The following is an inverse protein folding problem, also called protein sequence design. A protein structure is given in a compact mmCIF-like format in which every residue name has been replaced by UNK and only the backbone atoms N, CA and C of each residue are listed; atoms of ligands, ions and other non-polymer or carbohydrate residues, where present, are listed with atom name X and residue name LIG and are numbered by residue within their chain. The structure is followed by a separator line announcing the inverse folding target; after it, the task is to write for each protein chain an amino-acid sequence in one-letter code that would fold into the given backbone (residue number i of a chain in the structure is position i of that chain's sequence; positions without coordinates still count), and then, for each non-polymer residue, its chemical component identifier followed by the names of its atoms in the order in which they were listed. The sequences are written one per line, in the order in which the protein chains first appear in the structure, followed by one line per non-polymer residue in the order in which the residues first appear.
data_IF_078612942703
#
_entry.id   IF_078612942703
#
_cell.length_a   1.000
_cell.length_b   1.000
_cell.length_c   1.000
_cell.angle_alpha   90.00
_cell.angle_beta   90.00
_cell.angle_gamma   90.00
#
_symmetry.space_group_name_H-M   'P 1'
#
loop_
_entity.id
_entity.type
_entity.pdbx_description
1 polymer ?
#
# COMPACT_ATOMS: atom_id res chain seq x y z
N UNK A 1 40.52 -13.92 5.70
CA UNK A 1 39.78 -12.73 4.76
C UNK A 1 38.25 -12.67 5.37
N UNK A 2 38.12 -11.56 5.70
CA UNK A 2 36.45 -10.89 6.06
C UNK A 2 35.67 -11.08 4.33
N UNK A 3 34.68 -11.79 4.34
CA UNK A 3 33.87 -11.86 3.26
C UNK A 3 32.76 -10.82 2.94
N UNK A 4 32.84 -10.84 2.10
CA UNK A 4 31.62 -9.50 1.57
C UNK A 4 30.33 -9.68 1.12
N UNK A 5 29.34 -9.78 0.84
CA UNK A 5 27.67 -9.45 0.55
C UNK A 5 26.87 -8.56 0.13
N UNK A 6 26.67 -8.49 -0.80
CA UNK A 6 25.86 -7.13 -1.66
C UNK A 6 24.49 -7.01 -0.74
N UNK A 7 24.51 -5.55 -0.15
CA UNK A 7 23.17 -5.63 0.55
C UNK A 7 21.60 -5.77 -0.27
N UNK A 8 22.40 -4.94 -1.73
CA UNK A 8 21.09 -5.22 -2.61
C UNK A 8 19.57 -6.22 -2.83
N UNK A 9 20.71 -7.25 -2.33
CA UNK A 9 20.18 -8.69 -2.95
C UNK A 9 19.21 -9.38 -1.49
N UNK A 10 19.08 -8.25 -0.27
CA UNK A 10 18.37 -8.97 0.95
C UNK A 10 17.08 -8.72 0.75
N UNK A 11 16.01 -9.30 1.57
CA UNK A 11 14.70 -8.93 1.17
C UNK A 11 14.83 -7.85 2.93
N UNK A 12 13.76 -7.54 3.16
CA UNK A 12 13.59 -6.24 4.09
C UNK A 12 13.84 -7.15 5.14
N UNK A 13 12.97 -8.28 5.94
CA UNK A 13 13.41 -8.33 6.82
C UNK A 13 14.46 -9.32 7.26
N UNK A 14 14.99 -9.97 6.03
CA UNK A 14 16.50 -10.34 6.19
C UNK A 14 17.07 -9.49 6.34
N UNK A 15 17.51 -8.35 5.64
CA UNK A 15 18.57 -7.41 6.12
C UNK A 15 18.65 -7.09 7.62
N UNK A 16 17.44 -7.19 7.89
CA UNK A 16 16.96 -6.53 9.18
C UNK A 16 17.91 -7.70 10.24
N UNK A 17 17.32 -8.97 9.79
CA UNK A 17 18.09 -9.68 11.02
C UNK A 17 19.15 -9.88 10.93
N UNK A 18 19.75 -9.97 9.93
CA UNK A 18 21.20 -10.26 9.85
C UNK A 18 22.16 -9.23 10.10
N UNK A 19 21.67 -7.64 9.82
CA UNK A 19 21.95 -6.42 10.54
C UNK A 19 22.33 -6.64 11.97
N UNK A 20 21.19 -6.89 12.42
CA UNK A 20 21.14 -6.89 14.09
C UNK A 20 22.12 -7.90 14.58
N UNK A 21 22.00 -9.22 13.87
CA UNK A 21 22.86 -10.16 14.27
C UNK A 21 24.44 -9.74 14.11
N UNK A 22 25.13 -8.94 13.47
CA UNK A 22 26.09 -8.48 13.04
C UNK A 22 27.02 -7.19 14.19
N UNK A 23 25.84 -6.27 13.91
CA UNK A 23 26.05 -5.83 15.22
C UNK A 23 25.85 -6.17 16.58
N UNK A 24 25.01 -6.92 17.03
CA UNK A 24 25.09 -7.78 18.55
C UNK A 24 26.63 -8.36 18.56
N UNK A 25 27.25 -9.41 17.82
CA UNK A 25 28.28 -9.75 17.35
C UNK A 25 29.60 -9.10 17.23
N UNK A 26 29.29 -8.24 16.57
CA UNK A 26 30.74 -6.80 16.64
C UNK A 26 30.81 -6.46 18.10
N UNK A 27 29.70 -6.00 18.60
CA UNK A 27 30.00 -5.57 20.31
C UNK A 27 30.57 -6.47 21.41
N UNK A 28 30.48 -7.69 20.85
CA UNK A 28 30.72 -8.91 21.73
C UNK A 28 32.58 -8.47 21.28
N UNK A 29 33.19 -7.63 20.96
CA UNK A 29 34.61 -7.60 20.21
C UNK A 29 35.27 -6.51 21.49
N UNK A 30 34.61 -5.66 21.83
CA UNK A 30 35.01 -4.93 22.66
C UNK A 30 35.83 -3.85 22.73
N UNK A 31 36.21 -3.39 21.57
CA UNK A 31 37.12 -2.51 21.06
C UNK A 31 36.34 -0.82 20.96
N UNK A 32 36.62 0.32 21.29
CA UNK A 32 36.29 1.10 21.45
C UNK A 32 36.00 1.86 20.26
N UNK A 33 36.94 1.40 19.03
CA UNK A 33 37.02 1.88 17.88
C UNK A 33 35.99 1.43 17.50
N UNK A 34 34.96 0.98 17.51
CA UNK A 34 34.19 0.14 16.69
C UNK A 34 32.05 0.93 17.21
N UNK A 35 32.91 1.29 18.39
CA UNK A 35 31.80 1.71 19.49
C UNK A 35 30.70 3.10 18.41
N UNK A 36 31.01 4.08 17.65
CA UNK A 36 30.71 4.79 16.89
C UNK A 36 29.84 4.33 15.92
N UNK A 37 30.36 3.50 15.01
CA UNK A 37 29.97 2.66 13.68
C UNK A 37 29.08 2.14 14.45
N UNK A 38 28.89 0.88 15.08
CA UNK A 38 27.99 0.23 15.77
C UNK A 38 26.64 1.38 16.23
N UNK A 39 26.84 2.58 17.00
CA UNK A 39 25.63 3.15 17.65
C UNK A 39 24.79 4.07 16.07
N UNK A 40 25.60 4.55 15.19
CA UNK A 40 25.15 4.77 13.87
C UNK A 40 24.55 3.72 13.67
N UNK A 41 25.26 2.40 13.41
CA UNK A 41 23.62 1.31 13.14
C UNK A 41 22.86 1.19 13.43
N UNK A 42 22.97 1.72 14.95
CA UNK A 42 21.22 0.76 16.00
C UNK A 42 20.71 2.24 15.18
N UNK A 43 21.03 3.39 15.39
CA UNK A 43 19.92 4.71 15.25
C UNK A 43 19.23 4.26 13.72
N UNK A 44 20.23 3.92 12.82
CA UNK A 44 19.38 3.31 11.05
C UNK A 44 18.69 2.86 11.16
N UNK A 45 19.12 1.37 11.64
CA UNK A 45 18.27 0.30 11.89
C UNK A 45 17.13 0.40 12.56
N UNK A 46 16.92 1.21 13.92
CA UNK A 46 15.81 1.87 14.54
C UNK A 46 14.92 2.44 13.07
N UNK A 47 15.40 3.30 12.45
CA UNK A 47 14.76 3.67 11.22
C UNK A 47 14.04 2.76 10.22
N UNK A 48 14.72 2.41 10.30
CA UNK A 48 14.87 0.84 8.53
C UNK A 48 13.73 0.15 9.53
N UNK A 49 13.50 0.00 10.92
CA UNK A 49 12.43 -1.15 11.92
C UNK A 49 10.96 -0.49 11.60
N UNK A 50 11.10 0.83 11.82
CA UNK A 50 10.15 1.38 11.90
C UNK A 50 9.32 1.72 10.19
N UNK A 51 10.46 1.83 9.33
CA UNK A 51 9.87 2.09 7.93
C UNK A 51 9.09 0.72 7.23
N UNK A 52 9.64 -0.26 8.07
CA UNK A 52 9.43 -1.70 7.97
C UNK A 52 7.58 -1.69 8.31
N UNK A 53 7.32 -1.31 9.62
CA UNK A 53 6.18 -1.38 10.49
C UNK A 53 5.56 -0.77 9.58
N UNK A 54 5.79 0.63 9.00
CA UNK A 54 4.78 1.71 8.32
C UNK A 54 4.45 0.95 7.02
N UNK A 55 5.46 0.26 6.27
CA UNK A 55 4.89 -0.40 5.05
C UNK A 55 3.69 -1.68 5.38
N UNK A 56 4.10 -2.45 6.88
CA UNK A 56 2.53 -3.21 7.16
C UNK A 56 1.35 -2.77 7.74
N UNK A 57 1.73 -1.21 8.33
CA UNK A 57 0.29 -0.67 8.63
C UNK A 57 -0.26 0.05 7.95
N UNK A 58 -0.30 -0.12 6.72
CA UNK A 58 -1.12 0.11 5.64
C UNK A 58 -2.58 -0.36 6.02
N UNK A 59 -2.87 -0.24 7.40
CA UNK A 59 -4.17 -0.89 8.04
C UNK A 59 -5.32 0.41 7.75
N UNK A 60 -4.26 1.54 7.74
CA UNK A 60 -5.14 2.97 7.40
C UNK A 60 -5.62 2.68 5.84
N UNK A 61 -5.18 1.88 5.01
CA UNK A 61 -5.81 1.73 3.79
C UNK A 61 -6.83 0.92 3.67
N UNK A 62 -6.58 -0.21 4.38
CA UNK A 62 -7.55 -1.32 4.43
C UNK A 62 -9.03 -0.50 4.86
N UNK A 63 -8.84 -0.19 5.94
CA UNK A 63 -9.86 0.72 6.97
C UNK A 63 -10.48 1.69 5.81
N UNK A 64 -9.62 2.81 4.81
CA UNK A 64 -10.66 3.63 4.11
C UNK A 64 -10.94 2.59 3.54
N UNK A 65 -10.54 1.68 2.43
CA UNK A 65 -11.25 0.84 1.73
C UNK A 65 -12.34 0.30 2.51
N UNK A 66 -12.47 -0.06 3.67
CA UNK A 66 -14.08 -0.53 4.03
C UNK A 66 -14.65 0.54 4.22
N UNK A 67 -14.54 1.31 4.38
CA UNK A 67 -15.46 2.73 4.79
C UNK A 67 -15.70 3.55 3.34
N UNK A 68 -15.29 3.21 2.39
CA UNK A 68 -15.14 3.49 0.59
C UNK A 68 -16.06 3.04 0.26
N UNK A 69 -16.08 1.16 0.46
CA UNK A 69 -16.78 0.18 -0.14
C UNK A 69 -18.28 0.73 0.43
N UNK A 70 -18.70 0.92 1.75
CA UNK A 70 -19.92 0.93 2.71
C UNK A 70 -20.86 2.26 1.98
N UNK A 71 -19.67 3.51 1.70
CA UNK A 71 -20.47 4.31 0.35
C UNK A 71 -21.23 4.14 -0.66
N UNK A 72 -20.44 3.92 -1.41
CA UNK A 72 -20.47 2.94 -2.71
C UNK A 72 -21.89 2.17 -3.04
N UNK A 73 -21.64 1.06 -1.30
CA UNK A 73 -22.90 0.01 -1.40
C UNK A 73 -24.32 1.15 -0.86
N UNK A 74 -24.13 2.06 -0.18
CA UNK A 74 -25.07 2.83 0.34
C UNK A 74 -25.87 3.75 -1.50
N UNK A 75 -24.45 4.51 -1.94
CA UNK A 75 -25.34 5.03 -3.06
C UNK A 75 -25.88 4.23 -4.16
N UNK A 76 -25.57 3.11 -4.30
CA UNK A 76 -26.05 1.91 -5.29
C UNK A 76 -27.47 1.70 -4.92
N UNK A 77 -27.26 1.45 -3.29
CA UNK A 77 -28.84 1.01 -3.18
C UNK A 77 -29.71 2.34 -3.06
N UNK A 78 -29.38 3.46 -3.12
CA UNK A 78 -30.93 4.48 -3.02
C UNK A 78 -30.76 4.44 -4.60
N UNK A 79 -30.12 4.25 -5.57
CA UNK A 79 -29.84 4.47 -7.02
C UNK A 79 -30.56 3.16 -7.38
N UNK A 80 -30.63 1.99 -7.20
CA UNK A 80 -31.76 1.50 -7.20
C UNK A 80 -32.72 0.95 -6.90
N UNK A 81 -33.32 1.98 -5.53
CA UNK A 81 -34.41 2.16 -5.15
C UNK A 81 -35.39 3.30 -6.13
N UNK A 82 -34.63 4.07 -5.90
CA UNK A 82 -35.06 5.24 -7.50
C UNK A 82 -35.34 4.61 -8.70
N UNK A 83 -34.58 3.67 -9.33
CA UNK A 83 -34.63 2.80 -10.62
C UNK A 83 -35.86 1.78 -10.59
N UNK A 84 -35.91 1.39 -9.38
CA UNK A 84 -36.90 0.29 -9.24
C UNK A 84 -38.33 0.77 -9.19
N UNK A 85 -39.00 2.67 -8.66
CA UNK A 85 -39.69 3.05 -8.61
C UNK A 85 -40.18 3.28 -10.01
N UNK A 86 -39.34 3.06 -11.17
CA UNK A 86 -39.52 3.48 -12.23
C UNK A 86 -40.37 2.85 -13.03
N UNK A 87 -40.71 1.51 -12.10
CA UNK A 87 -41.55 0.14 -12.72
C UNK A 87 -42.45 -0.10 -12.41
N UNK A 88 -42.77 0.56 -11.25
CA UNK A 88 -44.58 0.55 -10.11
C UNK A 88 -45.56 0.59 -11.46
N UNK A 89 -46.48 0.25 -11.25
CA UNK A 89 -47.86 0.35 -11.63
C UNK A 89 -48.32 1.79 -12.09
N UNK A 90 -48.41 2.43 -10.67
CA UNK A 90 -48.41 3.75 -10.33
C UNK A 90 -47.99 4.81 -10.58
N UNK A 91 -48.76 5.07 -12.00
CA UNK A 91 -48.17 6.47 -12.48
C UNK A 91 -47.38 7.84 -11.93
N UNK A 92 -47.93 8.27 -11.16
CA UNK A 92 -47.41 8.94 -9.90
C UNK A 92 -46.32 8.68 -9.43
N UNK A 93 -45.86 7.20 -9.22
CA UNK A 93 -44.76 7.32 -8.55
C UNK A 93 -43.66 7.20 -9.86
N UNK A 94 -43.83 6.46 -10.74
CA UNK A 94 -43.11 6.51 -11.27
C UNK A 94 -42.61 8.03 -12.34
N UNK A 95 -43.58 8.80 -12.70
CA UNK A 95 -43.17 10.24 -13.23
C UNK A 95 -42.25 10.84 -11.88
N UNK A 96 -42.47 10.41 -10.69
CA UNK A 96 -41.52 10.89 -9.31
C UNK A 96 -39.72 10.48 -9.69
N UNK A 97 -40.12 9.08 -9.81
CA UNK A 97 -38.94 8.57 -10.35
C UNK A 97 -37.79 8.63 -11.08
N UNK A 98 -38.68 9.55 -12.27
CA UNK A 98 -38.08 9.57 -13.73
C UNK A 98 -37.78 11.02 -13.09
N UNK A 99 -38.45 12.07 -12.73
CA UNK A 99 -37.41 13.25 -12.41
C UNK A 99 -36.42 12.81 -11.77
N UNK A 100 -36.26 11.99 -10.61
CA UNK A 100 -35.07 11.65 -9.75
C UNK A 100 -33.90 10.88 -10.57
N UNK A 101 -34.57 10.17 -11.73
CA UNK A 101 -33.66 9.23 -12.30
C UNK A 101 -32.46 10.82 -13.04
N UNK A 102 -33.59 11.41 -13.39
CA UNK A 102 -32.88 12.53 -14.47
C UNK A 102 -31.69 13.29 -13.74
N UNK A 103 -31.93 13.54 -12.37
CA UNK A 103 -30.91 13.83 -11.25
C UNK A 103 -29.91 12.78 -11.22
N UNK A 104 -30.11 11.57 -10.95
CA UNK A 104 -29.49 10.88 -10.69
C UNK A 104 -27.76 10.58 -11.70
N UNK A 105 -28.61 11.20 -13.43
CA UNK A 105 -27.65 11.41 -14.37
C UNK A 105 -26.33 11.86 -14.23
N UNK A 106 -26.73 13.02 -13.51
CA UNK A 106 -25.84 14.07 -13.42
C UNK A 106 -24.69 14.00 -12.20
N UNK A 107 -25.02 12.88 -11.64
CA UNK A 107 -23.88 12.09 -10.53
C UNK A 107 -23.69 10.81 -10.85
N UNK A 108 -23.50 10.62 -12.33
CA UNK A 108 -22.84 9.18 -12.30
C UNK A 108 -21.48 9.22 -12.36
N UNK A 109 -20.99 8.10 -12.16
CA UNK A 109 -19.49 7.41 -11.66
C UNK A 109 -19.13 7.95 -10.60
N UNK A 110 -19.57 8.27 -9.76
CA UNK A 110 -18.87 9.23 -8.37
C UNK A 110 -17.27 7.77 -7.97
N UNK A 111 -17.92 6.70 -8.05
CA UNK A 111 -17.34 5.54 -7.64
C UNK A 111 -15.47 5.95 -8.32
N UNK A 112 -15.67 6.28 -9.85
CA UNK A 112 -14.75 6.59 -10.46
C UNK A 112 -14.18 7.60 -10.22
N UNK A 113 -14.28 9.08 -9.40
CA UNK A 113 -14.06 10.41 -9.10
C UNK A 113 -12.93 10.13 -7.67
N UNK A 114 -11.87 11.05 -7.55
CA UNK A 114 -11.27 10.83 -6.33
C UNK A 114 -12.34 11.00 -4.87
N UNK A 115 -11.41 10.53 -4.32
CA UNK A 115 -12.39 10.26 -3.02
C UNK A 115 -12.44 11.88 -2.48
N UNK A 116 -11.86 12.97 -2.24
CA UNK A 116 -12.32 14.13 -2.33
C UNK A 116 -13.79 14.93 -3.16
N UNK A 117 -13.76 15.03 -4.23
CA UNK A 117 -14.70 14.98 -5.12
C UNK A 117 -15.58 14.08 -5.31
N UNK A 118 -15.63 12.87 -4.96
CA UNK A 118 -16.86 12.18 -4.84
C UNK A 118 -17.59 12.21 -3.22
N UNK A 119 -16.28 12.34 -2.01
CA UNK A 119 -17.35 13.37 -0.89
C UNK A 119 -18.18 14.78 -0.85
N UNK A 120 -17.34 15.56 -2.09
CA UNK A 120 -18.06 16.93 -1.94
C UNK A 120 -19.47 16.52 -3.13
N UNK A 121 -19.47 15.61 -3.87
CA UNK A 121 -20.86 15.43 -4.78
C UNK A 121 -21.59 14.70 -4.19
N UNK A 122 -21.24 14.17 -2.61
CA UNK A 122 -22.49 12.96 -2.38
C UNK A 122 -23.30 14.48 -1.30
N UNK A 123 -22.50 14.92 -0.58
CA UNK A 123 -23.11 16.27 0.13
C UNK A 123 -23.69 17.02 -0.73
N UNK A 124 -23.87 17.29 -2.07
CA UNK A 124 -24.51 18.32 -3.04
C UNK A 124 -25.21 17.20 -3.50
N UNK A 125 -25.37 15.95 -3.59
CA UNK A 125 -26.68 15.26 -3.51
C UNK A 125 -27.54 14.81 -2.90
N UNK A 126 -26.96 14.55 -1.50
CA UNK A 126 -28.23 14.94 -0.30
C UNK A 126 -28.33 16.01 -0.14
N UNK A 127 -27.89 17.70 -0.31
CA UNK A 127 -28.49 19.07 0.15
C UNK A 127 -29.84 18.78 -1.43
N UNK A 128 -29.14 18.61 -2.60
CA UNK A 128 -29.99 18.91 -3.79
C UNK A 128 -31.63 17.83 -3.75
N UNK A 129 -31.28 15.98 -3.24
CA UNK A 129 -32.28 15.59 -2.88
C UNK A 129 -33.42 16.61 -1.81
N UNK A 130 -32.88 16.94 -1.18
CA UNK A 130 -33.49 17.96 0.12
C UNK A 130 -34.31 18.86 -0.59
N UNK A 131 -33.41 19.38 -1.55
CA UNK A 131 -34.53 20.78 -1.78
C UNK A 131 -35.57 20.78 -1.95
N UNK A 132 -36.25 21.63 -1.96
CA UNK A 132 -37.90 22.06 -2.25
C UNK A 132 -38.12 21.81 -3.50
N UNK A 133 -37.25 21.25 -4.60
CA UNK A 133 -37.66 20.97 -5.91
C UNK A 133 -37.73 19.44 -5.82
N UNK A 134 -37.16 19.16 -5.14
CA UNK A 134 -37.00 17.26 -4.94
C UNK A 134 -38.09 16.37 -4.06
N UNK A 135 -38.33 17.36 -3.11
CA UNK A 135 -38.79 17.09 -1.40
C UNK A 135 -40.22 16.10 -1.63
N UNK A 136 -40.74 16.60 -2.40
CA UNK A 136 -42.34 15.91 -2.38
C UNK A 136 -42.24 15.02 -3.18
N UNK A 137 -41.34 14.61 -4.28
CA UNK A 137 -40.61 13.15 -5.19
C UNK A 137 -40.30 12.05 -3.98
N UNK A 138 -38.96 12.50 -3.08
CA UNK A 138 -38.50 12.05 -2.27
C UNK A 138 -39.68 11.46 -1.07
N UNK A 139 -40.55 12.24 -0.58
CA UNK A 139 -41.92 12.41 0.22
C UNK A 139 -42.56 11.04 -0.05
N UNK A 140 -42.91 11.11 -1.96
CA UNK A 140 -43.97 10.47 -2.47
C UNK A 140 -43.30 8.60 -2.74
N UNK A 141 -41.93 8.68 -2.56
CA UNK A 141 -41.30 7.10 -2.87
C UNK A 141 -40.37 7.14 -1.52
N UNK A 142 -41.04 7.30 -0.25
CA UNK A 142 -40.05 6.95 0.57
C UNK A 142 -38.55 6.79 0.73
N UNK A 143 -37.93 7.34 0.05
CA UNK A 143 -36.68 7.25 -0.04
C UNK A 143 -35.70 8.10 1.05
N UNK A 144 -36.39 8.63 2.19
CA UNK A 144 -35.68 9.48 2.91
C UNK A 144 -34.46 8.88 3.81
N UNK A 145 -34.92 7.61 4.00
CA UNK A 145 -34.14 6.97 5.01
C UNK A 145 -32.80 6.59 4.15
N UNK A 146 -33.26 5.88 2.93
CA UNK A 146 -31.54 6.00 1.75
C UNK A 146 -30.82 7.12 1.87
N UNK A 147 -31.32 8.14 1.33
CA UNK A 147 -30.42 9.15 1.69
C UNK A 147 -29.83 9.72 2.63
N UNK A 148 -30.49 9.79 4.19
CA UNK A 148 -29.83 9.86 5.51
C UNK A 148 -29.08 8.80 5.53
N UNK A 149 -28.69 7.56 5.33
CA UNK A 149 -27.55 6.44 5.28
C UNK A 149 -26.68 6.92 4.26
N UNK A 150 -27.03 7.07 3.23
CA UNK A 150 -25.74 7.21 2.01
C UNK A 150 -24.89 8.59 2.67
N UNK A 151 -25.51 9.84 3.24
CA UNK A 151 -25.28 10.70 4.19
C UNK A 151 -24.62 10.33 5.03
N UNK A 152 -24.90 9.37 6.28
CA UNK A 152 -23.92 9.15 7.45
C UNK A 152 -22.79 7.89 6.65
N UNK A 153 -23.20 7.31 5.76
CA UNK A 153 -21.92 6.54 5.63
C UNK A 153 -20.98 7.65 4.74
N UNK A 154 -20.99 8.58 3.90
CA UNK A 154 -20.36 9.59 3.10
C UNK A 154 -19.57 10.92 4.44
N UNK A 155 -20.31 10.80 5.34
CA UNK A 155 -19.60 11.97 6.61
C UNK A 155 -18.43 10.66 7.68
N UNK A 156 -18.97 9.51 7.76
CA UNK A 156 -18.45 8.71 8.11
C UNK A 156 -16.87 8.03 7.45
N UNK A 157 -16.90 8.20 6.21
CA UNK A 157 -15.62 7.89 5.21
C UNK A 157 -15.10 9.39 5.18
N UNK A 158 -15.67 10.59 5.33
CA UNK A 158 -14.64 11.57 5.26
C UNK A 158 -14.23 11.97 6.75
N UNK A 159 -14.33 11.81 7.76
CA UNK A 159 -13.70 11.49 9.05
C UNK A 159 -12.84 10.61 8.75
N UNK A 160 -12.68 9.60 8.68
CA UNK A 160 -11.57 8.11 9.02
C UNK A 160 -10.71 8.81 7.32
N UNK A 161 -11.07 9.27 6.15
CA UNK A 161 -9.86 10.19 5.03
C UNK A 161 -9.47 11.43 5.98
N UNK A 162 -10.08 11.59 6.85
CA UNK A 162 -9.75 13.51 7.19
C UNK A 162 -8.25 12.70 8.11
N UNK A 163 -8.61 12.08 9.34
CA UNK A 163 -8.03 11.13 10.26
C UNK A 163 -6.47 10.63 9.38
N UNK A 164 -7.18 10.03 8.63
CA UNK A 164 -5.78 9.23 7.67
C UNK A 164 -4.70 10.50 7.26
N UNK A 165 -5.17 11.69 6.12
CA UNK A 165 -4.49 12.63 5.92
C UNK A 165 -3.95 13.44 6.94
N UNK A 166 -4.39 13.49 7.91
CA UNK A 166 -3.64 14.45 9.46
C UNK A 166 -2.37 13.25 9.64
N UNK A 167 -2.96 11.83 9.72
CA UNK A 167 -1.85 11.22 10.46
C UNK A 167 -0.53 11.20 9.74
N UNK A 168 -0.97 10.71 8.37
CA UNK A 168 -0.14 10.74 6.92
C UNK A 168 0.80 12.11 7.07
N UNK A 169 0.32 13.01 7.05
CA UNK A 169 1.00 14.12 7.19
C UNK A 169 1.49 14.27 8.07
N UNK A 170 1.33 13.78 9.44
CA UNK A 170 2.72 13.65 10.52
C UNK A 170 3.20 12.46 10.44
N UNK A 171 3.18 11.60 9.10
CA UNK A 171 4.61 10.38 9.58
C UNK A 171 5.51 11.10 8.86
N UNK A 172 6.64 10.62 9.38
CA UNK A 172 8.02 10.94 8.53
C UNK A 172 8.25 10.04 7.67
N UNK A 173 7.92 10.46 6.80
CA UNK A 173 8.42 9.27 4.83
C UNK A 173 9.70 9.10 5.46
N UNK A 174 9.67 7.45 5.74
CA UNK A 174 10.97 7.11 5.49
C UNK A 174 11.40 6.62 4.18
N UNK A 175 12.30 7.10 3.38
CA UNK A 175 12.81 6.73 2.45
C UNK A 175 13.61 5.11 2.19
N UNK A 176 12.85 4.00 2.47
CA UNK A 176 13.55 2.46 2.69
C UNK A 176 14.65 2.35 1.99
N UNK A 177 14.83 2.87 0.51
CA UNK A 177 15.92 2.89 -0.32
C UNK A 177 17.43 3.75 0.53
N UNK A 178 17.16 4.81 0.81
CA UNK A 178 18.53 5.99 1.39
C UNK A 178 19.01 4.96 3.19
N UNK A 179 17.79 4.47 3.66
CA UNK A 179 18.09 3.74 4.50
C UNK A 179 19.00 2.69 4.33
N UNK A 180 18.43 2.27 3.20
CA UNK A 180 19.32 0.85 3.36
C UNK A 180 20.97 1.37 2.56
N UNK A 181 20.83 2.27 1.78
CA UNK A 181 22.00 2.94 1.68
C UNK A 181 23.10 2.95 2.28
N UNK A 182 22.18 4.18 3.74
CA UNK A 182 23.26 4.08 5.02
C UNK A 182 23.47 2.63 5.92
N UNK A 183 22.89 1.95 5.37
CA UNK A 183 22.96 0.57 6.45
C UNK A 183 24.40 0.06 5.83
N UNK A 184 23.97 0.17 4.63
CA UNK A 184 25.51 -0.56 3.40
C UNK A 184 26.63 0.11 3.96
N UNK A 185 26.42 2.06 4.07
CA UNK A 185 28.02 2.59 4.36
C UNK A 185 28.52 2.47 5.53
N UNK A 186 27.32 1.87 6.86
CA UNK A 186 27.75 1.67 8.19
C UNK A 186 28.38 0.53 8.12
N UNK A 187 28.14 -0.45 7.78
CA UNK A 187 28.34 -2.62 7.21
C UNK A 187 29.33 -1.96 6.67
N UNK A 188 30.13 -1.81 5.94
CA UNK A 188 31.24 -1.53 4.91
C UNK A 188 32.14 -0.72 6.07
N UNK A 189 31.70 -0.04 6.62
CA UNK A 189 32.41 0.59 7.60
C UNK A 189 32.85 -0.09 8.57
N UNK A 190 32.08 -0.85 9.51
CA UNK A 190 32.37 -1.51 10.43
C UNK A 190 33.36 -2.57 10.02
N UNK A 191 33.51 -3.32 8.61
CA UNK A 191 33.94 -4.40 8.38
C UNK A 191 35.43 -3.96 7.77
N UNK A 192 35.70 -2.63 7.55
CA UNK A 192 36.88 -2.12 7.38
C UNK A 192 38.09 -1.79 8.67
N UNK A 193 37.11 -1.48 9.29
CA UNK A 193 37.38 -1.45 11.33
C UNK A 193 37.98 -2.62 11.96
N UNK A 194 36.82 -3.43 11.22
CA UNK A 194 37.02 -5.36 12.55
C UNK A 194 38.69 -5.21 11.26
N UNK A 195 38.55 -5.21 10.35
CA UNK A 195 39.47 -5.75 9.32
C UNK A 195 40.90 -5.21 9.56
N UNK A 196 41.37 -3.53 9.77
CA UNK A 196 42.10 -2.66 10.73
C UNK A 196 42.90 -3.80 11.98
N UNK A 197 41.72 -4.00 12.84
CA UNK A 197 41.91 -4.21 14.39
C UNK A 197 42.32 -5.34 14.05
N UNK A 198 42.23 -6.47 13.20
CA UNK A 198 42.67 -7.91 12.68
C UNK A 198 44.20 -7.67 12.82
N UNK A 199 44.79 -6.82 12.27
CA UNK A 199 46.33 -6.82 11.51
C UNK A 199 47.13 -5.77 12.87
N UNK A 200 45.85 -4.81 13.43
CA UNK A 200 47.00 -3.84 14.14
C UNK A 200 46.64 -4.62 15.80
N UNK A 201 45.65 -5.53 16.23
CA UNK A 201 45.66 -6.11 17.48
C UNK A 201 44.88 -7.83 17.39
N UNK A 202 45.19 -8.20 16.76
CA UNK A 202 44.54 -9.78 16.57
C UNK A 202 44.36 -10.06 17.40
N UNK A 203 43.27 -10.42 17.97
CA UNK A 203 42.74 -10.89 18.94
C UNK A 203 41.19 -12.33 19.12
N UNK A 204 41.49 -12.99 19.68
CA UNK A 204 40.28 -14.17 19.78
C UNK A 204 38.85 -13.88 19.60
N UNK A 205 38.40 -12.94 20.28
CA UNK A 205 37.39 -12.03 20.22
C UNK A 205 37.40 -11.77 18.47
N UNK A 206 37.91 -11.03 17.35
CA UNK A 206 38.24 -10.56 16.23
C UNK A 206 37.70 -11.68 15.44
N UNK A 207 38.75 -12.80 15.67
CA UNK A 207 38.58 -14.06 15.03
C UNK A 207 37.21 -14.74 15.06
N UNK A 208 36.68 -14.92 16.15
CA UNK A 208 35.23 -15.38 16.19
C UNK A 208 34.37 -14.80 15.47
N UNK A 209 34.65 -13.30 15.33
CA UNK A 209 33.68 -11.99 14.75
C UNK A 209 33.67 -12.75 13.57
N UNK A 210 34.93 -12.56 12.42
CA UNK A 210 35.06 -12.86 11.29
C UNK A 210 34.80 -14.11 11.31
N UNK A 211 35.17 -15.57 11.73
CA UNK A 211 34.81 -16.73 11.48
C UNK A 211 32.75 -16.63 11.42
N UNK A 212 32.40 -16.05 12.58
CA UNK A 212 30.68 -15.85 12.32
C UNK A 212 29.71 -15.08 11.24
N UNK A 213 30.73 -14.12 10.76
CA UNK A 213 30.53 -13.30 10.23
C UNK A 213 30.01 -13.96 8.72
N UNK A 214 31.43 -14.66 8.14
CA UNK A 214 31.35 -15.61 7.16
C UNK A 214 30.91 -16.25 7.11
N UNK A 215 30.25 -17.41 8.26
CA UNK A 215 29.27 -18.68 8.05
C UNK A 215 27.92 -17.60 7.62
N UNK A 216 27.50 -16.35 8.15
CA UNK A 216 26.44 -16.22 7.89
C UNK A 216 26.35 -15.28 6.76
N UNK A 217 27.43 -14.97 6.20
CA UNK A 217 27.59 -14.53 4.73
C UNK A 217 27.44 -15.88 3.63
N UNK A 218 28.17 -16.67 3.75
CA UNK A 218 28.08 -18.34 3.18
C UNK A 218 26.48 -18.57 3.14
N UNK A 219 25.55 -18.39 4.29
CA UNK A 219 24.06 -18.89 4.48
C UNK A 219 23.53 -18.22 3.44
N UNK A 220 23.87 -16.82 3.11
CA UNK A 220 23.10 -15.28 2.73
C UNK A 220 23.34 -15.82 1.07
N UNK A 221 24.32 -15.85 0.96
CA UNK A 221 24.79 -16.36 -0.60
C UNK A 221 24.90 -17.78 -1.10
N UNK A 222 24.61 -18.88 -0.48
CA UNK A 222 23.69 -19.86 -0.89
C UNK A 222 21.90 -19.80 -0.86
N UNK A 223 21.37 -18.78 -0.28
CA UNK A 223 19.84 -19.08 -0.26
C UNK A 223 20.19 -17.99 -1.68
N UNK A 224 20.94 -16.85 -1.40
CA UNK A 224 20.63 -15.83 -3.15
C UNK A 224 20.68 -16.94 -4.11
N UNK A 225 21.60 -17.78 -4.17
CA UNK A 225 21.75 -18.58 -5.69
C UNK A 225 21.15 -19.80 -5.59
N UNK A 226 19.99 -19.97 -4.22
CA UNK A 226 18.81 -21.09 -4.60
C UNK A 226 17.96 -20.08 -4.95
N UNK A 227 17.76 -18.86 -4.29
CA UNK A 227 16.53 -17.87 -5.57
C UNK A 227 16.78 -17.97 -6.79
N UNK A 228 17.97 -17.68 -7.04
CA UNK A 228 17.78 -17.65 -8.56
C UNK A 228 18.10 -18.80 -9.17
N UNK A 229 18.34 -19.78 -8.74
CA UNK A 229 18.34 -21.20 -9.74
C UNK A 229 16.38 -21.64 -9.42
N UNK A 230 15.82 -21.22 -8.40
CA UNK A 230 14.51 -21.52 -8.22
C UNK A 230 13.44 -20.59 -9.30
N UNK A 231 14.25 -19.16 -9.17
CA UNK A 231 13.34 -18.73 -10.14
C UNK A 231 13.88 -18.50 -11.81
N UNK A 232 14.66 -19.26 -11.62
CA UNK A 232 15.36 -19.88 -13.54
C UNK A 232 14.51 -20.74 -13.48
N UNK A 233 14.60 -22.09 -12.48
CA UNK A 233 13.70 -23.01 -13.05
C UNK A 233 12.20 -22.44 -13.50
N UNK A 234 11.77 -21.90 -12.32
CA UNK A 234 10.20 -21.45 -12.89
C UNK A 234 9.66 -20.54 -13.62
N UNK A 235 10.65 -19.90 -14.19
CA UNK A 235 10.68 -19.38 -15.32
C UNK A 235 11.03 -20.79 -16.44
N UNK A 236 12.28 -21.41 -16.75
CA UNK A 236 11.93 -22.13 -17.80
C UNK A 236 10.76 -23.14 -18.10
N UNK A 237 10.34 -23.72 -16.96
CA UNK A 237 9.02 -24.38 -16.66
C UNK A 237 7.35 -23.80 -17.62
N UNK A 238 7.39 -22.20 -16.79
CA UNK A 238 6.56 -21.46 -17.67
C UNK A 238 6.81 -21.30 -18.90
N UNK A 239 7.96 -21.12 -19.65
CA UNK A 239 8.85 -21.15 -20.95
C UNK A 239 8.11 -22.44 -21.28
N UNK A 240 8.60 -23.22 -20.83
CA UNK A 240 8.23 -24.61 -21.50
C UNK A 240 6.64 -24.65 -22.18
N UNK A 241 5.90 -24.56 -21.03
CA UNK A 241 4.42 -24.34 -21.23
C UNK A 241 3.91 -23.15 -21.89
N UNK A 242 4.66 -22.51 -22.18
CA UNK A 242 4.28 -21.36 -23.17
C UNK A 242 4.99 -22.14 -24.54
N UNK A 243 5.54 -22.45 -24.57
CA UNK A 243 6.51 -23.10 -25.89
C UNK A 243 5.02 -24.39 -26.37
N UNK A 244 4.95 -25.23 -25.50
CA UNK A 244 4.16 -26.09 -25.84
C UNK A 244 2.74 -25.68 -26.11
N UNK A 245 2.40 -24.84 -25.74
CA UNK A 245 0.89 -24.07 -25.97
C UNK A 245 1.09 -23.65 -27.43
N UNK A 246 1.86 -22.98 -27.47
CA UNK A 246 2.13 -22.25 -28.84
C UNK A 246 2.40 -22.99 -29.89
N UNK A 247 2.92 -24.23 -29.86
CA UNK A 247 3.81 -25.59 -30.91
C UNK A 247 2.03 -26.42 -30.88
N UNK A 248 1.23 -26.26 -30.09
CA UNK A 248 -0.29 -27.07 -29.60
C UNK A 248 -1.31 -26.15 -30.81
N UNK A 249 -1.10 -24.85 -30.84
CA UNK A 249 -1.61 -23.74 -31.88
C UNK A 249 -1.34 -23.60 -33.03
N UNK A 250 -0.38 -24.44 -33.76
CA UNK A 250 0.63 -24.19 -34.89
C UNK A 250 1.28 -23.13 -35.00
N UNK A 251 1.88 -22.43 -34.16
CA UNK A 251 3.13 -21.34 -34.62
C UNK A 251 4.37 -21.95 -34.91
N UNK A 252 4.67 -21.70 -35.99
CA UNK A 252 5.62 -21.97 -36.87
C UNK A 252 7.44 -21.06 -35.88
N UNK A 253 7.66 -21.79 -34.41
CA UNK A 253 8.77 -20.67 -33.64
C UNK A 253 10.15 -21.70 -34.26
N UNK A 254 10.93 -21.30 -34.57
CA UNK A 254 11.93 -21.42 -35.39
C UNK A 254 12.80 -22.40 -34.23
N UNK A 255 13.12 -23.19 -34.95
CA UNK A 255 14.37 -24.35 -34.59
C UNK A 255 15.71 -23.51 -33.88
N UNK A 256 15.75 -23.57 -32.28
CA UNK A 256 16.79 -23.04 -32.12
C UNK A 256 17.01 -21.80 -31.22
N UNK A 257 15.47 -21.60 -30.97
CA UNK A 257 15.58 -20.06 -30.47
C UNK A 257 15.98 -19.54 -29.01
N UNK A 258 16.71 -18.59 -28.73
CA UNK A 258 17.80 -18.52 -28.12
C UNK A 258 16.39 -17.35 -27.40
N UNK A 259 16.89 -16.73 -26.01
CA UNK A 259 16.40 -16.51 -24.89
C UNK A 259 16.01 -14.84 -25.16
N UNK A 260 16.02 -14.56 -26.21
CA UNK A 260 15.60 -12.94 -26.89
C UNK A 260 14.00 -12.78 -27.44
N UNK A 261 13.06 -14.15 -27.50
CA UNK A 261 11.79 -13.79 -27.63
C UNK A 261 10.71 -13.81 -26.68
N UNK A 262 11.67 -13.85 -25.31
CA UNK A 262 10.66 -14.23 -24.19
C UNK A 262 11.06 -13.03 -23.35
N UNK A 263 9.96 -12.19 -23.76
CA UNK A 263 10.06 -11.08 -22.25
C UNK A 263 9.72 -11.00 -20.71
N UNK A 264 10.81 -10.78 -19.84
CA UNK A 264 10.16 -11.27 -18.81
C UNK A 264 10.18 -12.49 -17.99
N UNK A 265 10.45 -13.44 -18.90
CA UNK A 265 10.19 -14.98 -18.51
C UNK A 265 8.59 -15.55 -18.48
N UNK A 266 8.10 -14.62 -19.04
CA UNK A 266 6.01 -14.82 -18.83
C UNK A 266 5.09 -14.56 -20.18
N UNK A 267 6.12 -14.55 -21.32
CA UNK A 267 5.52 -13.97 -22.34
C UNK A 267 6.14 -14.46 -23.50
N UNK A 268 5.63 -14.82 -24.22
CA UNK A 268 5.84 -15.30 -25.94
C UNK A 268 5.24 -14.71 -27.10
N UNK A 269 6.22 -14.00 -27.84
CA UNK A 269 6.43 -13.20 -29.26
C UNK A 269 5.20 -13.98 -30.17
N UNK A 270 4.30 -13.94 -31.03
CA UNK A 270 3.70 -14.24 -32.15
C UNK A 270 4.84 -14.49 -33.36
N UNK A 271 4.94 -14.93 -33.68
CA UNK A 271 6.14 -14.67 -35.25
C UNK A 271 5.24 -13.66 -36.29
N UNK A 272 3.88 -14.18 -36.63
CA UNK A 272 3.30 -13.48 -37.85
C UNK A 272 3.02 -12.10 -37.22
N UNK A 273 1.97 -11.93 -35.83
CA UNK A 273 1.27 -10.84 -35.57
C UNK A 273 2.13 -10.02 -35.07
N UNK A 274 3.70 -10.50 -34.47
CA UNK A 274 4.69 -9.47 -33.55
C UNK A 274 3.68 -9.39 -32.39
N UNK A 275 3.14 -9.38 -31.78
CA UNK A 275 1.89 -9.45 -30.52
C UNK A 275 2.52 -10.47 -29.49
N UNK A 276 2.37 -9.82 -28.38
CA UNK A 276 3.13 -10.66 -26.98
C UNK A 276 1.75 -11.60 -26.40
N UNK A 277 2.13 -12.73 -26.41
CA UNK A 277 1.33 -13.59 -25.66
C UNK A 277 1.32 -13.90 -24.31
N UNK A 278 0.73 -14.48 -23.27
CA UNK A 278 1.11 -15.04 -22.08
C UNK A 278 -0.22 -15.89 -21.43
N UNK A 279 0.66 -16.95 -20.47
CA UNK A 279 -0.60 -17.51 -19.83
C UNK A 279 -1.98 -17.41 -19.34
N UNK A 280 -2.97 -18.06 -19.99
CA UNK A 280 -4.03 -16.90 -19.32
C UNK A 280 -5.06 -18.81 -19.14
N UNK A 281 -6.83 -18.22 -18.65
CA UNK A 281 -7.62 -19.55 -19.23
C UNK A 281 -8.27 -18.71 -19.55
N UNK A 282 -9.24 -19.57 -20.40
CA UNK A 282 -9.98 -19.70 -21.41
C UNK A 282 -11.38 -20.66 -21.07
N UNK A 283 -12.32 -20.41 -19.79
CA UNK A 283 -13.15 -21.85 -19.23
C UNK A 283 -12.42 -21.85 -17.93
N UNK A 284 -12.48 -23.29 -18.23
CA UNK A 284 -11.22 -24.16 -17.34
C UNK A 284 -9.81 -24.95 -17.99
N UNK A 285 -9.56 -23.83 -19.35
CA UNK A 285 -8.16 -24.29 -20.43
C UNK A 285 -7.43 -23.42 -19.87
N UNK A 286 -6.22 -23.92 -19.45
CA UNK A 286 -4.60 -23.19 -19.59
C UNK A 286 -4.76 -22.99 -21.17
N UNK A 287 -4.61 -21.48 -21.65
CA UNK A 287 -4.11 -21.06 -23.00
C UNK A 287 -3.39 -19.86 -22.81
N UNK A 288 -2.94 -19.65 -24.57
CA UNK A 288 -2.20 -18.59 -24.23
C UNK A 288 -3.44 -17.23 -24.99
N UNK A 289 -3.52 -16.22 -24.15
CA UNK A 289 -3.91 -15.10 -23.93
C UNK A 289 -3.11 -14.19 -24.34
N UNK A 290 -3.12 -13.33 -25.32
CA UNK A 290 -2.87 -12.22 -26.02
C UNK A 290 -2.74 -10.68 -24.72
N UNK A 291 -1.59 -10.46 -24.83
CA UNK A 291 -1.11 -9.69 -23.49
C UNK A 291 -1.63 -8.17 -23.95
N UNK A 292 -2.27 -7.88 -23.41
CA UNK A 292 -2.65 -6.19 -23.21
C UNK A 292 -2.27 -5.84 -21.54
N UNK A 293 -1.29 -5.20 -21.92
CA UNK A 293 -0.72 -4.16 -20.79
C UNK A 293 -1.78 -3.72 -19.57
N UNK A 294 -1.23 -4.44 -18.80
CA UNK A 294 -2.07 -4.10 -17.30
C UNK A 294 -2.48 -2.26 -17.25
N UNK A 295 -3.75 -2.20 -17.57
CA UNK A 295 -4.45 -1.40 -16.87
C UNK A 295 -4.77 -1.49 -15.17
N UNK A 296 -4.14 -0.63 -14.37
CA UNK A 296 -4.27 -1.16 -12.84
C UNK A 296 -6.28 -1.34 -13.15
N UNK A 297 -6.74 -2.58 -12.13
CA UNK A 297 -7.82 -2.73 -11.91
C UNK A 297 -7.88 -3.41 -10.42
N UNK A 298 -8.27 -2.42 -9.69
CA UNK A 298 -8.73 -2.66 -8.37
C UNK A 298 -9.91 -3.98 -8.63
N UNK A 299 -9.87 -4.58 -7.49
CA UNK A 299 -10.96 -6.03 -7.35
C UNK A 299 -11.88 -5.97 -5.96
N UNK A 300 -13.33 -5.74 -7.06
CA UNK A 300 -14.03 -5.76 -5.61
C UNK A 300 -14.75 -7.37 -5.47
N UNK A 301 -14.71 -7.57 -3.99
CA UNK A 301 -15.33 -9.18 -3.57
C UNK A 301 -16.74 -8.51 -2.98
N UNK A 302 -17.62 -9.18 -3.24
CA UNK A 302 -19.11 -9.30 -2.27
C UNK A 302 -19.48 -9.77 -1.34
N UNK A 303 -20.22 -9.83 -0.40
CA UNK A 303 -21.02 -10.41 0.27
C UNK A 303 -20.86 -10.10 2.00
N UNK A 304 -21.63 -9.29 2.43
CA UNK A 304 -22.43 -9.59 3.89
C UNK A 304 -22.71 -8.67 3.86
N UNK A 305 -24.29 -8.49 4.50
CA UNK A 305 -25.45 -7.17 4.74
C UNK A 305 -24.38 -6.36 5.88
N UNK A 306 -23.68 -5.19 5.83
CA UNK A 306 -22.59 -4.42 6.32
C UNK A 306 -23.65 -3.78 7.37
N UNK A 307 -23.57 -3.79 8.58
CA UNK A 307 -23.70 -3.51 9.96
C UNK A 307 -22.46 -2.20 9.86
N UNK A 308 -22.64 -0.42 9.92
CA UNK A 308 -21.70 -0.07 10.13
C UNK A 308 -20.23 -0.38 10.43
N UNK A 309 -19.05 -0.15 10.60
CA UNK A 309 -17.81 -0.20 11.03
C UNK A 309 -17.90 0.37 12.42
N UNK A 310 -17.43 -0.11 13.64
CA UNK A 310 -17.34 0.92 14.55
C UNK A 310 -16.42 1.95 14.58
N UNK A 311 -16.82 3.32 14.38
CA UNK A 311 -15.97 4.61 14.64
C UNK A 311 -14.84 4.14 16.11
N UNK A 312 -13.72 4.20 15.80
CA UNK A 312 -12.78 4.35 17.24
C UNK A 312 -13.33 5.51 18.02
N UNK A 313 -13.27 5.01 19.08
CA UNK A 313 -13.94 6.61 20.30
C UNK A 313 -12.43 7.54 20.14
N UNK A 314 -12.77 8.65 19.95
CA UNK A 314 -11.33 9.90 20.32
C UNK A 314 -10.44 9.44 21.47
N UNK A 315 -9.54 9.82 21.48
CA UNK A 315 -8.69 9.83 22.50
C UNK A 315 -8.92 11.26 23.36
N UNK A 316 -9.67 11.09 24.45
CA UNK A 316 -10.07 11.87 25.63
C UNK A 316 -9.05 12.97 26.06
N UNK A 317 -9.09 14.27 25.38
CA UNK A 317 -8.34 15.34 25.84
C UNK A 317 -8.47 15.75 27.08
N UNK A 318 -7.27 15.70 27.83
CA UNK A 318 -7.39 16.24 29.85
C UNK A 318 -8.25 17.27 29.70
N UNK A 319 -9.51 17.02 30.25
CA UNK A 319 -9.71 18.55 30.87
C UNK A 319 -8.94 19.38 31.65
N UNK A 320 -8.31 20.44 31.34
CA UNK A 320 -8.15 21.47 31.98
C UNK A 320 -9.19 22.74 32.41
N UNK A 321 -9.59 22.09 33.66
CA UNK A 321 -10.49 22.90 34.55
C UNK A 321 -9.87 23.81 35.36
N UNK A 322 -9.82 25.31 35.44
CA UNK A 322 -8.85 26.07 36.53
C UNK A 322 -9.99 26.24 37.43
N UNK A 323 -9.09 26.86 38.48
CA UNK A 323 -9.72 27.46 39.72
C UNK A 323 -8.80 28.99 39.62
N UNK A 324 -9.62 30.25 39.54
CA UNK A 324 -9.12 31.46 40.14
C UNK A 324 -8.62 31.66 40.89
N UNK A 325 -7.49 32.45 41.24
CA UNK A 325 -7.26 33.43 42.39
C UNK A 325 -6.22 34.56 42.00
N UNK A 326 -6.63 35.84 41.22
CA UNK A 326 -6.10 37.10 41.84
C UNK A 326 -4.85 37.64 41.25
N UNK A 327 -4.18 38.45 41.14
CA UNK A 327 -3.49 39.18 41.38
C UNK A 327 -2.42 39.98 40.29
N UNK A 328 -3.02 41.53 40.13
CA UNK A 328 -2.32 42.12 40.06
C UNK A 328 -0.69 42.47 38.92
N UNK A 329 -1.19 43.73 38.03
CA UNK A 329 -0.26 44.76 37.95
C UNK A 329 1.02 44.60 36.77
N UNK A 330 1.15 45.43 35.78
CA UNK A 330 2.31 45.54 34.71
C UNK A 330 2.22 45.85 33.32
N UNK A 331 1.82 46.84 33.10
CA UNK A 331 1.54 48.18 32.10
C UNK A 331 2.47 47.85 31.19
N UNK A 332 2.79 48.30 29.37
CA UNK A 332 3.39 48.55 28.55
C UNK A 332 3.69 47.28 27.29
N UNK A 333 3.32 47.46 26.29
CA UNK A 333 3.65 48.22 25.29
C UNK A 333 4.02 47.72 24.19
N UNK A 334 3.45 48.19 23.02
CA UNK A 334 3.94 48.83 21.40
C UNK A 334 4.09 47.23 20.57
N UNK A 335 3.03 47.47 19.78
CA UNK A 335 3.35 47.37 17.97
C UNK A 335 4.42 46.78 18.03
N UNK A 336 3.83 45.48 16.78
CA UNK A 336 3.88 45.67 15.63
C UNK A 336 5.29 45.18 14.59
N UNK A 337 4.96 44.15 13.47
CA UNK A 337 6.13 43.94 12.67
C UNK A 337 6.18 42.42 12.44
N UNK A 338 5.42 41.85 11.78
CA UNK A 338 5.60 42.16 9.68
C UNK A 338 7.49 41.69 9.31
N UNK A 339 7.31 40.03 8.91
CA UNK A 339 7.64 39.56 7.64
C UNK A 339 7.73 38.36 7.97
#
# INVERSE_FOLDING_TARGET
MIEQVGIGRFQQAELLNFMIDEVKDARTIGASELTPTLDELDKVLKVFKAGLAQIIASEHSAKVAAFDAVRDEAFRNLTGCIRGETFRPEADRREAAQRLSILMRTYKRLDQKSYRNETELMYKLAEELRSDKYKADVTKLAISTWINKMDEANKAFDRIFDLRDNEEGARPITNNLEVRRQIEKHYERLLEIVGALQILKPGKAIELFIGRHNERVAKMKALFALREATGSKAVQTKRAILRNLAMDLGWALPSGQSDYEFYGGTRILHPAERKWYCLGKKGDIVTLVEYRGRKKKTTSTAGESGELPQIPSEPSSPSGGGSDTGGSSGEQGSQGGGL
#
